data_IF_146980122479
#
_entry.id   IF_146980122479
#
_cell.length_a   1.000
_cell.length_b   1.000
_cell.length_c   1.000
_cell.angle_alpha   90.00
_cell.angle_beta   90.00
_cell.angle_gamma   90.00
#
_symmetry.space_group_name_H-M   'P 1'
#
loop_
_entity.id
_entity.type
_entity.pdbx_description
1 polymer ?
#
# COMPACT_ATOMS: atom_id res chain seq x y z
N UNK A 1 8.79 -1.05 1.27
CA UNK A 1 8.04 -1.25 2.96
C UNK A 1 7.08 -0.17 2.19
N UNK A 2 5.54 0.40 1.95
CA UNK A 2 4.93 1.33 2.02
C UNK A 2 4.31 1.82 3.09
N UNK A 3 5.03 3.46 3.84
CA UNK A 3 3.83 3.84 4.78
C UNK A 3 4.22 3.34 5.83
N UNK A 4 5.16 2.55 6.49
CA UNK A 4 5.13 1.88 7.91
C UNK A 4 5.20 3.44 9.12
N UNK A 5 5.93 4.45 8.86
CA UNK A 5 6.23 5.33 9.94
C UNK A 5 5.46 6.67 9.13
N UNK A 6 4.49 6.26 8.13
CA UNK A 6 3.64 8.11 8.07
C UNK A 6 2.34 8.02 8.96
N UNK A 7 2.36 9.36 9.68
CA UNK A 7 1.17 9.46 10.32
C UNK A 7 0.30 9.00 9.76
N UNK A 8 -0.97 8.72 10.70
CA UNK A 8 -2.44 8.40 10.23
C UNK A 8 -2.73 6.81 10.80
N UNK A 9 -4.01 6.52 9.81
CA UNK A 9 -4.69 5.33 10.20
C UNK A 9 -3.47 4.37 8.88
N UNK A 10 -3.35 3.07 8.90
CA UNK A 10 -2.93 2.48 8.01
C UNK A 10 -3.50 0.71 8.22
N UNK A 11 -2.93 0.39 6.80
CA UNK A 11 -3.84 -0.84 7.35
C UNK A 11 -2.31 -2.04 6.65
N UNK A 12 -2.47 -3.54 7.38
CA UNK A 12 -1.60 -4.87 6.30
C UNK A 12 -2.28 -5.29 5.86
N UNK A 13 -1.24 -5.87 5.19
CA UNK A 13 -1.40 -6.77 3.89
C UNK A 13 -0.47 -7.69 4.08
N UNK A 14 -1.13 -9.05 3.36
CA UNK A 14 -0.04 -10.33 3.44
C UNK A 14 0.99 -10.35 2.28
N UNK A 15 2.40 -10.39 3.02
CA UNK A 15 3.23 -9.83 2.41
C UNK A 15 3.28 -10.80 1.09
N UNK A 16 3.89 -9.79 -0.20
CA UNK A 16 3.84 -10.69 -1.22
C UNK A 16 2.82 -11.24 -2.22
N UNK A 17 1.49 -11.00 -1.51
CA UNK A 17 0.32 -12.03 -2.12
C UNK A 17 -0.54 -11.08 -2.90
N UNK A 18 -0.53 -11.14 -4.16
CA UNK A 18 -1.23 -10.25 -5.11
C UNK A 18 -2.73 -10.57 -5.08
N UNK A 19 -2.83 -11.58 -4.63
CA UNK A 19 -4.02 -12.63 -4.26
C UNK A 19 -5.11 -11.66 -2.93
N UNK A 20 -4.19 -11.77 -1.90
CA UNK A 20 -4.39 -10.71 -0.74
C UNK A 20 -5.12 -9.58 -0.63
N UNK A 21 -4.37 -8.58 -1.50
CA UNK A 21 -4.40 -7.23 -2.34
C UNK A 21 -6.18 -7.44 -2.46
N UNK A 22 -6.20 -8.34 -3.60
CA UNK A 22 -7.63 -8.43 -4.54
C UNK A 22 -8.53 -8.72 -3.55
N UNK A 23 -8.55 -9.45 -2.56
CA UNK A 23 -9.42 -9.99 -1.68
C UNK A 23 -9.75 -8.75 -0.74
N UNK A 24 -8.44 -8.10 -0.51
CA UNK A 24 -8.74 -7.06 0.47
C UNK A 24 -9.73 -5.78 -0.04
N UNK A 25 -9.39 -5.43 -1.61
CA UNK A 25 -10.21 -4.19 -2.13
C UNK A 25 -11.81 -4.71 -2.58
N UNK A 26 -11.93 -6.40 -3.13
CA UNK A 26 -13.14 -6.99 -3.20
C UNK A 26 -13.93 -6.70 -2.08
N UNK A 27 -13.79 -6.68 -0.84
CA UNK A 27 -14.40 -6.85 0.48
C UNK A 27 -14.42 -5.52 1.49
N UNK A 28 -14.07 -3.92 0.68
CA UNK A 28 -13.82 -2.97 0.92
C UNK A 28 -13.41 -3.50 2.56
N UNK A 29 -12.21 -3.58 2.93
CA UNK A 29 -11.42 -4.05 3.72
C UNK A 29 -10.50 -2.90 4.00
N UNK A 30 -9.67 -2.03 2.97
CA UNK A 30 -8.97 -0.91 3.28
C UNK A 30 -9.82 0.49 3.73
N UNK A 31 -11.08 0.99 2.81
CA UNK A 31 -12.49 1.76 3.78
C UNK A 31 -12.61 1.40 4.80
N UNK A 32 -12.42 0.76 5.28
CA UNK A 32 -13.07 0.01 6.96
C UNK A 32 -11.99 0.52 8.39
N UNK A 33 -10.94 0.35 7.48
CA UNK A 33 -9.53 -0.15 8.13
C UNK A 33 -9.31 1.68 8.13
N UNK A 34 -9.47 2.29 7.37
CA UNK A 34 -8.76 3.33 6.89
C UNK A 34 -9.87 4.52 7.48
N UNK A 35 -11.13 4.24 7.57
CA UNK A 35 -12.24 4.77 7.76
C UNK A 35 -12.56 6.13 7.03
N UNK A 36 -12.51 5.73 5.90
CA UNK A 36 -12.75 6.53 4.40
C UNK A 36 -13.35 5.70 3.31
N UNK A 37 -13.82 7.14 2.49
CA UNK A 37 -13.99 6.25 0.98
C UNK A 37 -12.75 6.38 0.17
N UNK A 38 -12.28 4.69 -0.53
CA UNK A 38 -11.08 5.04 -1.33
C UNK A 38 -11.23 4.35 -2.77
N UNK A 39 -11.48 5.45 -3.50
CA UNK A 39 -11.17 5.73 -4.61
C UNK A 39 -10.53 4.42 -5.55
N UNK A 40 -10.97 3.29 -6.89
CA UNK A 40 -10.87 2.84 -7.55
C UNK A 40 -9.43 3.41 -8.42
N UNK A 41 -9.24 4.38 -8.36
CA UNK A 41 -7.66 5.17 -8.83
C UNK A 41 -6.62 5.52 -7.96
N UNK A 42 -7.04 5.49 -6.64
CA UNK A 42 -6.43 5.19 -5.50
C UNK A 42 -6.03 3.50 -5.22
N UNK A 43 -6.86 2.87 -5.51
CA UNK A 43 -6.56 1.21 -5.20
C UNK A 43 -5.66 0.82 -6.36
N UNK A 44 -5.64 1.35 -7.67
CA UNK A 44 -4.89 0.77 -8.68
C UNK A 44 -3.28 1.31 -8.60
N UNK A 45 -3.08 2.68 -8.13
CA UNK A 45 -1.89 3.69 -7.54
C UNK A 45 -1.43 2.55 -6.44
N UNK A 46 -1.77 1.95 -5.56
CA UNK A 46 -1.61 0.95 -4.58
C UNK A 46 -1.34 -0.17 -5.23
N UNK A 47 -1.45 -0.47 -5.97
CA UNK A 47 -1.66 -1.46 -6.43
C UNK A 47 -0.09 -1.53 -7.09
N UNK A 48 -0.05 -0.87 -7.95
CA UNK A 48 1.05 -0.75 -8.73
C UNK A 48 2.83 -0.47 -7.87
N UNK A 49 2.38 0.72 -6.74
CA UNK A 49 3.48 0.87 -5.83
C UNK A 49 3.70 -0.23 -4.89
N UNK A 50 3.08 -1.57 -4.87
CA UNK A 50 3.33 -2.52 -3.85
C UNK A 50 3.96 -3.66 -5.34
N UNK A 51 3.23 -4.05 -6.23
CA UNK A 51 3.77 -4.92 -6.95
C UNK A 51 4.46 -4.38 -8.33
N UNK A 52 4.03 -3.00 -9.19
CA UNK A 52 4.52 -2.82 -10.32
C UNK A 52 6.14 -2.58 -9.59
N UNK A 53 6.95 -3.34 -11.10
CA UNK A 53 7.95 -3.80 -10.88
C UNK A 53 9.32 -2.50 -10.38
N UNK A 54 10.33 -2.75 -10.02
CA UNK A 54 11.06 -2.31 -9.19
C UNK A 54 11.29 -0.82 -8.43
N UNK A 55 12.01 -0.86 -7.74
CA UNK A 55 12.55 0.30 -6.75
C UNK A 55 13.10 1.12 -7.57
N UNK A 56 13.19 2.11 -8.11
CA UNK A 56 14.43 3.34 -8.39
C UNK A 56 14.41 3.78 -6.82
N UNK A 57 15.86 3.15 -6.53
CA UNK A 57 16.38 3.25 -5.14
C UNK A 57 16.71 4.35 -4.73
N UNK A 58 15.78 4.98 -3.87
CA UNK A 58 15.98 5.61 -2.77
C UNK A 58 17.02 5.19 -1.93
N UNK A 59 18.48 5.76 -2.20
CA UNK A 59 19.45 5.44 -1.24
C UNK A 59 18.99 6.33 0.19
N UNK A 60 19.09 5.92 1.29
CA UNK A 60 19.00 6.67 2.31
C UNK A 60 20.48 7.45 2.18
N UNK A 61 20.39 9.01 2.82
CA UNK A 61 21.43 9.48 2.47
C UNK A 61 22.10 9.02 3.67
N UNK A 62 23.66 8.27 3.41
CA UNK A 62 24.81 8.06 4.18
C UNK A 62 25.02 9.92 4.84
N UNK A 63 24.82 9.81 6.16
CA UNK A 63 25.02 11.09 6.80
C UNK A 63 26.54 10.60 7.20
N UNK A 64 27.83 11.42 6.79
CA UNK A 64 28.61 10.98 7.45
C UNK A 64 29.35 12.20 8.34
#
# INVERSE_FOLDING_TARGET
MVGRYEAGRGAWLCAGSPACFERATKRGALERALRVGVSNDDIEGLRVRIYGAERVGNGDPKMD
#
